data_IF_156751618160
#
_entry.id   IF_156751618160
#
_cell.length_a   1.000
_cell.length_b   1.000
_cell.length_c   1.000
_cell.angle_alpha   90.00
_cell.angle_beta   90.00
_cell.angle_gamma   90.00
#
_symmetry.space_group_name_H-M   'P 1'
#
loop_
_entity.id
_entity.type
_entity.pdbx_description
1 polymer ?
#
# COMPACT_ATOMS: atom_id res chain seq x y z
N UNK A 1 -44.62 10.77 0.96
CA UNK A 1 -43.42 11.22 -0.11
C UNK A 1 -42.28 10.44 0.60
N UNK A 2 -41.69 9.68 -0.04
CA UNK A 2 -40.38 8.93 0.29
C UNK A 2 -39.21 9.92 0.34
N UNK A 3 -38.42 9.64 1.35
CA UNK A 3 -37.24 10.76 1.84
C UNK A 3 -36.35 10.17 0.23
N UNK A 4 -35.62 11.12 0.37
CA UNK A 4 -34.70 11.41 -0.95
C UNK A 4 -33.25 10.19 -1.02
N UNK A 5 -33.32 9.19 -1.93
CA UNK A 5 -32.62 8.39 -2.32
C UNK A 5 -31.22 8.93 -2.13
N UNK A 6 -30.22 8.22 -1.07
CA UNK A 6 -28.75 8.51 -1.16
C UNK A 6 -28.38 8.24 -2.52
N UNK A 7 -27.00 9.23 -2.58
CA UNK A 7 -26.82 8.79 -4.31
C UNK A 7 -25.86 7.31 -4.48
N UNK A 8 -25.44 6.86 -3.06
CA UNK A 8 -25.25 5.62 -2.85
C UNK A 8 -26.10 4.27 -3.54
N UNK A 9 -27.58 4.66 -2.81
CA UNK A 9 -28.91 3.46 -2.87
C UNK A 9 -29.17 4.04 -4.68
N UNK A 10 -28.92 5.13 -5.44
CA UNK A 10 -29.14 5.12 -6.65
C UNK A 10 -28.71 4.46 -7.33
N UNK A 11 -27.10 4.53 -7.17
CA UNK A 11 -26.45 3.11 -7.81
C UNK A 11 -26.13 1.94 -7.29
N UNK A 12 -27.19 1.59 -6.54
CA UNK A 12 -27.81 -0.14 -6.20
C UNK A 12 -26.40 -0.33 -5.11
N UNK A 13 -26.16 0.35 -4.10
CA UNK A 13 -25.02 0.10 -2.91
C UNK A 13 -25.41 -1.18 -1.99
N UNK A 14 -24.44 -2.26 -2.05
CA UNK A 14 -25.30 -3.05 -1.23
C UNK A 14 -24.18 -2.54 0.15
N UNK A 15 -24.53 -3.13 0.85
CA UNK A 15 -23.77 -3.29 2.17
C UNK A 15 -22.45 -4.36 2.31
N UNK A 16 -21.50 -4.09 2.12
CA UNK A 16 -20.43 -4.91 1.99
C UNK A 16 -19.01 -4.51 2.68
N UNK A 17 -18.75 -5.40 3.42
CA UNK A 17 -17.85 -5.57 4.81
C UNK A 17 -16.19 -5.85 4.23
N UNK A 18 -15.94 -6.07 2.63
CA UNK A 18 -14.74 -6.48 2.02
C UNK A 18 -14.72 -4.92 1.34
N UNK A 19 -13.38 -4.95 0.46
CA UNK A 19 -13.42 -3.84 -0.75
C UNK A 19 -13.66 -4.34 -1.70
N UNK A 20 -14.67 -3.59 -2.27
CA UNK A 20 -15.12 -3.62 -3.38
C UNK A 20 -16.35 -4.95 -3.36
N UNK A 21 -16.40 -5.33 -2.31
CA UNK A 21 -17.82 -6.77 -2.04
C UNK A 21 -16.67 -7.73 -2.48
N UNK A 22 -15.30 -7.99 -2.66
CA UNK A 22 -14.74 -9.09 -3.08
C UNK A 22 -14.46 -10.57 -2.03
N UNK A 23 -14.63 -11.39 -2.64
CA UNK A 23 -14.66 -12.42 -1.55
C UNK A 23 -13.69 -12.81 -0.45
N UNK A 24 -14.06 -13.14 0.46
CA UNK A 24 -13.23 -12.63 2.41
C UNK A 24 -12.26 -14.32 1.96
N UNK A 25 -10.54 -14.29 1.89
CA UNK A 25 -9.51 -14.72 2.68
C UNK A 25 -8.92 -14.35 3.59
N UNK A 26 -9.15 -15.08 4.98
CA UNK A 26 -8.10 -15.57 5.61
C UNK A 26 -7.09 -15.69 6.36
N UNK A 27 -6.91 -17.21 5.32
CA UNK A 27 -6.23 -18.05 5.01
C UNK A 27 -4.85 -17.50 4.09
N UNK A 28 -3.53 -17.23 4.30
CA UNK A 28 -2.90 -16.85 3.56
C UNK A 28 -2.39 -17.86 2.78
N UNK A 29 -2.49 -18.63 3.55
CA UNK A 29 -1.15 -19.87 3.09
C UNK A 29 -2.35 -21.11 1.92
N UNK A 30 -3.56 -20.34 1.96
CA UNK A 30 -4.44 -21.28 0.87
C UNK A 30 -4.93 -20.13 0.04
N UNK A 31 -4.42 -18.85 -0.72
CA UNK A 31 -4.77 -17.82 -1.79
C UNK A 31 -5.14 -18.73 -2.81
N UNK A 32 -6.14 -18.87 -3.28
CA UNK A 32 -6.55 -18.99 -4.62
C UNK A 32 -7.00 -17.93 -6.18
N UNK A 33 -6.18 -16.91 -6.07
CA UNK A 33 -6.68 -15.25 -6.10
C UNK A 33 -5.44 -14.95 -7.28
N UNK A 34 -5.52 -14.07 -8.37
CA UNK A 34 -4.29 -13.09 -8.70
C UNK A 34 -4.12 -12.14 -7.89
N UNK A 35 -4.85 -11.86 -7.12
CA UNK A 35 -4.56 -10.58 -6.24
C UNK A 35 -5.26 -11.08 -4.99
N UNK A 36 -4.45 -10.08 -4.13
CA UNK A 36 -4.81 -10.11 -2.34
C UNK A 36 -4.65 -9.03 -1.63
N UNK A 37 -6.05 -8.44 -1.25
CA UNK A 37 -5.78 -7.40 -0.87
C UNK A 37 -5.81 -7.42 0.88
N UNK A 38 -4.59 -6.76 1.41
CA UNK A 38 -4.37 -6.76 2.93
C UNK A 38 -4.43 -5.05 3.66
N UNK A 39 -5.34 -5.14 4.52
CA UNK A 39 -4.96 -3.94 5.21
C UNK A 39 -3.77 -4.21 6.32
N UNK A 40 -2.93 -3.09 6.42
CA UNK A 40 -1.95 -3.15 7.18
C UNK A 40 -1.86 -1.96 7.96
N UNK A 41 -3.01 -1.77 9.18
CA UNK A 41 -2.51 -0.51 9.87
C UNK A 41 -1.52 0.02 10.20
N UNK A 42 -0.52 -0.53 10.62
CA UNK A 42 0.99 0.07 11.32
C UNK A 42 1.84 -0.77 10.98
N UNK A 43 2.80 -0.41 10.68
CA UNK A 43 4.62 -0.90 10.39
C UNK A 43 4.94 -0.32 11.48
N UNK A 44 5.35 1.01 11.62
CA UNK A 44 6.27 1.46 12.11
C UNK A 44 6.29 3.29 12.56
N UNK A 45 5.46 4.05 13.05
CA UNK A 45 4.64 5.27 13.68
C UNK A 45 6.08 5.90 14.02
N UNK A 46 6.48 7.06 13.83
CA UNK A 46 7.36 8.03 14.38
C UNK A 46 6.58 8.22 15.87
N UNK A 47 7.06 7.67 17.20
CA UNK A 47 6.64 8.14 18.47
C UNK A 47 5.84 9.72 18.77
N UNK A 48 6.55 10.78 17.75
CA UNK A 48 5.74 11.99 17.92
C UNK A 48 4.64 11.86 17.43
N UNK A 49 4.18 11.08 16.64
CA UNK A 49 2.65 11.14 15.48
C UNK A 49 1.81 10.12 15.71
N UNK A 50 2.16 8.94 16.46
CA UNK A 50 1.70 7.62 16.90
C UNK A 50 0.84 7.22 15.34
N UNK A 51 -0.06 6.37 15.59
CA UNK A 51 -0.87 5.48 14.70
C UNK A 51 -1.69 6.64 13.84
N UNK A 52 -1.48 7.46 13.31
CA UNK A 52 -2.65 8.45 12.57
C UNK A 52 -3.10 8.19 11.31
N UNK A 53 -2.72 7.00 10.62
CA UNK A 53 -2.99 6.24 9.23
C UNK A 53 -4.01 5.14 10.08
N UNK A 54 -4.27 4.38 11.03
CA UNK A 54 -4.27 3.07 11.45
C UNK A 54 -5.55 2.43 11.28
N UNK A 55 -6.76 3.66 10.87
CA UNK A 55 -7.74 3.37 10.52
C UNK A 55 -8.06 3.61 8.91
N UNK A 56 -6.75 3.70 8.13
CA UNK A 56 -6.53 3.92 6.43
C UNK A 56 -7.28 2.59 5.93
N UNK A 57 -7.32 1.52 6.15
CA UNK A 57 -7.96 0.07 5.47
C UNK A 57 -9.31 0.13 5.66
N UNK A 58 -9.87 0.61 7.04
CA UNK A 58 -11.38 0.86 6.62
C UNK A 58 -12.19 1.92 6.23
N UNK A 59 -11.36 2.84 6.20
CA UNK A 59 -11.78 4.10 5.95
C UNK A 59 -11.77 4.03 3.86
N UNK A 60 -10.81 3.29 3.22
CA UNK A 60 -10.76 2.70 2.45
C UNK A 60 -11.63 1.46 1.61
N UNK A 61 -11.97 0.22 2.45
CA UNK A 61 -13.04 -0.19 2.47
C UNK A 61 -14.50 0.38 2.04
N UNK A 62 -14.73 1.01 3.58
CA UNK A 62 -15.53 2.07 3.29
C UNK A 62 -16.05 3.00 2.05
N UNK A 63 -15.12 4.00 1.53
CA UNK A 63 -15.27 4.74 0.76
C UNK A 63 -14.93 4.02 -0.62
N UNK A 64 -14.77 2.84 -0.72
CA UNK A 64 -15.00 1.93 -2.18
C UNK A 64 -16.44 1.23 -2.14
N UNK A 65 -17.16 0.51 -0.81
CA UNK A 65 -17.87 -0.08 -0.86
C UNK A 65 -19.05 0.37 -1.76
N UNK A 66 -19.08 1.62 -2.22
CA UNK A 66 -20.67 1.89 -3.37
C UNK A 66 -20.61 1.21 -4.55
N UNK A 67 -18.97 1.17 -4.93
CA UNK A 67 -18.66 0.49 -6.51
C UNK A 67 -18.97 -0.44 -6.46
N UNK A 68 -18.81 -1.92 -5.59
CA UNK A 68 -19.31 -2.98 -5.40
C UNK A 68 -20.78 -3.21 -6.24
N UNK A 69 -21.62 -2.76 -6.35
CA UNK A 69 -23.01 -2.24 -6.98
C UNK A 69 -22.63 -2.72 -8.52
N UNK A 70 -21.85 -2.25 -9.28
CA UNK A 70 -21.04 -1.12 -10.31
C UNK A 70 -20.06 -2.72 -10.93
N UNK A 71 -19.66 -3.61 -10.45
CA UNK A 71 -18.80 -4.39 -10.70
C UNK A 71 -18.74 -4.94 -12.36
N UNK A 72 -19.57 -4.94 -12.66
CA UNK A 72 -20.57 -5.14 -14.23
C UNK A 72 -20.28 -3.70 -15.42
N UNK A 73 -19.74 -2.95 -14.51
CA UNK A 73 -19.93 -1.71 -15.89
C UNK A 73 -18.40 -1.13 -16.34
N UNK A 74 -18.45 -0.85 -17.00
CA UNK A 74 -17.11 -0.79 -18.01
C UNK A 74 -16.38 0.18 -16.77
N UNK A 75 -15.06 0.00 -16.86
CA UNK A 75 -14.22 0.77 -16.60
C UNK A 75 -13.26 1.26 -17.49
N UNK A 76 -13.32 2.73 -17.59
CA UNK A 76 -12.95 3.46 -19.20
C UNK A 76 -11.68 3.14 -19.07
N UNK A 77 -10.41 3.53 -18.24
CA UNK A 77 -8.76 2.81 -17.92
C UNK A 77 -8.82 1.16 -18.72
N UNK A 78 -9.84 0.27 -18.70
CA UNK A 78 -9.65 -1.14 -19.38
C UNK A 78 -10.33 -0.50 -20.76
N UNK A 79 -11.58 0.05 -20.76
CA UNK A 79 -12.68 -0.45 -21.14
C UNK A 79 -13.57 -1.32 -21.62
N UNK A 80 -13.42 -2.40 -20.28
CA UNK A 80 -14.41 -2.86 -20.22
C UNK A 80 -14.16 -3.19 -18.16
N UNK A 81 -15.57 -4.21 -17.97
CA UNK A 81 -15.65 -4.40 -16.75
C UNK A 81 -14.30 -4.46 -15.88
N UNK A 82 -14.08 -4.48 -14.69
CA UNK A 82 -12.89 -4.87 -13.80
C UNK A 82 -12.71 -6.25 -14.13
N UNK A 83 -13.94 -7.08 -13.79
CA UNK A 83 -13.81 -7.98 -13.85
C UNK A 83 -14.65 -9.07 -14.69
N UNK A 84 -14.04 -9.16 -16.23
CA UNK A 84 -14.64 -9.36 -17.43
C UNK A 84 -15.14 -10.84 -17.49
N UNK A 85 -16.60 -10.99 -18.22
CA UNK A 85 -17.18 -11.93 -17.73
C UNK A 85 -17.54 -12.36 -16.23
N UNK A 86 -17.36 -11.41 -15.41
CA UNK A 86 -17.69 -11.98 -13.76
C UNK A 86 -16.83 -12.49 -12.90
N UNK A 87 -16.22 -13.25 -13.72
CA UNK A 87 -14.98 -14.02 -12.50
C UNK A 87 -14.37 -13.08 -11.88
N UNK A 88 -14.68 -13.22 -11.07
CA UNK A 88 -13.74 -12.14 -9.41
C UNK A 88 -12.36 -13.08 -9.30
N UNK A 89 -11.45 -12.25 -9.50
CA UNK A 89 -9.68 -13.15 -9.51
C UNK A 89 -9.06 -12.25 -8.43
N UNK A 90 -9.74 -11.73 -7.36
CA UNK A 90 -8.84 -11.17 -6.34
C UNK A 90 -10.13 -11.74 -4.99
N UNK A 91 -9.07 -11.34 -3.61
CA UNK A 91 -9.45 -11.75 -2.54
C UNK A 91 -9.34 -10.40 -1.37
N UNK A 92 -10.05 -10.50 -0.33
CA UNK A 92 -9.82 -9.34 0.54
C UNK A 92 -9.44 -10.11 1.71
N UNK A 93 -8.36 -9.95 2.23
CA UNK A 93 -7.41 -10.22 3.33
C UNK A 93 -7.93 -10.03 5.06
N UNK A 94 -8.64 -8.86 5.35
CA UNK A 94 -8.71 -8.38 5.78
C UNK A 94 -7.74 -7.59 6.53
N UNK A 95 -7.41 -7.31 8.02
CA UNK A 95 -6.86 -6.03 8.53
C UNK A 95 -5.37 -7.83 8.87
N UNK A 96 -4.32 -7.01 8.91
CA UNK A 96 -2.97 -7.65 10.09
C UNK A 96 -3.48 -7.15 11.33
N UNK A 97 -3.43 -7.74 12.05
CA UNK A 97 -3.63 -7.22 13.74
C UNK A 97 -1.97 -6.76 14.06
N UNK A 98 -2.05 -5.63 14.77
CA UNK A 98 -0.51 -5.23 15.70
C UNK A 98 -0.37 -4.70 16.59
N UNK A 99 0.32 -4.57 17.50
CA UNK A 99 1.23 -4.21 18.73
C UNK A 99 1.32 -3.01 18.37
N UNK A 100 0.89 -2.03 19.77
CA UNK A 100 1.37 -0.49 18.93
C UNK A 100 2.67 -0.62 20.16
N UNK A 101 3.19 -1.50 20.79
CA UNK A 101 4.90 -1.52 21.57
C UNK A 101 5.44 -2.03 21.02
N UNK A 102 5.20 -2.75 19.95
CA UNK A 102 6.21 -3.96 19.29
C UNK A 102 6.06 -3.77 17.76
N UNK A 103 6.72 -2.87 17.37
CA UNK A 103 6.90 -2.47 15.76
C UNK A 103 7.61 -3.58 15.19
N UNK A 104 8.69 -3.81 15.89
CA UNK A 104 9.86 -5.08 15.47
C UNK A 104 8.96 -5.99 14.99
N UNK A 105 7.74 -6.63 15.69
CA UNK A 105 7.03 -7.47 15.63
C UNK A 105 6.04 -7.68 14.70
N UNK A 106 5.35 -6.31 14.20
CA UNK A 106 4.76 -5.61 13.12
C UNK A 106 5.34 -5.99 11.70
N UNK A 107 6.45 -5.18 11.64
CA UNK A 107 7.02 -5.21 10.71
C UNK A 107 7.45 -6.74 10.27
N UNK A 108 7.90 -7.88 11.18
CA UNK A 108 7.98 -9.27 11.03
C UNK A 108 6.30 -9.66 10.44
N UNK A 109 5.45 -9.66 10.95
CA UNK A 109 3.90 -9.51 10.32
C UNK A 109 3.53 -9.71 9.30
N UNK A 110 4.21 -8.00 8.69
CA UNK A 110 3.81 -7.57 7.30
C UNK A 110 4.89 -8.25 6.33
N UNK A 111 6.01 -8.73 6.71
CA UNK A 111 7.18 -9.29 5.43
C UNK A 111 6.56 -10.95 5.67
N UNK A 112 6.21 -11.55 6.67
CA UNK A 112 5.72 -12.98 6.65
C UNK A 112 4.32 -12.91 5.87
N UNK A 113 3.32 -12.40 5.89
CA UNK A 113 2.08 -11.72 5.19
C UNK A 113 1.90 -11.81 3.56
N UNK A 114 3.25 -10.96 3.34
CA UNK A 114 3.56 -10.81 1.72
C UNK A 114 4.31 -12.24 1.23
N UNK A 115 5.34 -12.73 1.91
CA UNK A 115 5.91 -13.92 1.84
C UNK A 115 4.86 -14.92 1.58
N UNK A 116 3.88 -14.97 2.43
CA UNK A 116 2.74 -15.96 2.15
C UNK A 116 1.93 -15.81 0.67
N UNK A 117 1.74 -14.52 0.93
CA UNK A 117 1.12 -14.44 -0.47
C UNK A 117 1.48 -14.22 -2.00
N UNK A 118 3.26 -14.10 -2.30
CA UNK A 118 4.01 -13.83 -3.45
C UNK A 118 4.68 -15.88 -3.14
N UNK A 119 4.05 -16.34 -2.52
CA UNK A 119 4.68 -17.84 -2.45
C UNK A 119 3.72 -18.59 -2.77
N UNK A 120 2.51 -18.05 -2.84
CA UNK A 120 1.27 -18.26 -4.01
C UNK A 120 1.14 -17.99 -5.18
N UNK A 121 1.95 -17.07 -5.53
CA UNK A 121 2.46 -16.56 -6.92
C UNK A 121 0.96 -15.82 -6.92
N UNK A 122 0.66 -14.97 -6.20
CA UNK A 122 -0.31 -13.80 -5.77
C UNK A 122 0.35 -12.48 -5.63
N UNK A 123 -0.82 -11.77 -6.43
CA UNK A 123 0.28 -10.32 -6.19
C UNK A 123 -0.73 -9.74 -4.87
N UNK A 124 0.33 -9.08 -3.90
CA UNK A 124 -0.34 -8.66 -2.83
C UNK A 124 -0.53 -7.41 -3.16
N UNK A 125 -1.51 -6.56 -2.59
CA UNK A 125 -2.25 -5.16 -2.57
C UNK A 125 -2.28 -4.97 -1.09
N UNK A 126 -1.44 -3.98 -0.41
CA UNK A 126 -1.26 -3.45 0.63
C UNK A 126 -1.97 -1.94 1.09
N UNK A 127 -3.13 -2.33 2.11
CA UNK A 127 -4.02 -0.71 1.74
C UNK A 127 -3.15 -0.32 3.41
N UNK A 128 -2.39 0.54 3.42
CA UNK A 128 -1.42 0.89 4.70
C UNK A 128 -2.28 1.58 5.79
N UNK A 129 -1.64 1.65 6.30
CA UNK A 129 -1.16 3.00 7.48
C UNK A 129 -0.26 3.64 6.78
N UNK A 130 0.41 4.07 7.56
CA UNK A 130 1.43 5.44 7.55
C UNK A 130 2.79 4.45 6.49
N UNK A 131 3.68 5.54 5.89
CA UNK A 131 4.22 5.42 4.57
C UNK A 131 5.57 4.28 5.46
N UNK A 132 5.87 3.77 6.56
CA UNK A 132 6.48 2.49 6.70
C UNK A 132 6.61 1.06 6.01
N UNK A 133 4.61 1.42 6.19
CA UNK A 133 4.38 0.20 5.73
C UNK A 133 5.20 -0.23 4.59
N UNK A 134 5.90 0.12 3.85
CA UNK A 134 6.63 -0.32 2.10
C UNK A 134 7.58 -1.22 2.88
N UNK A 135 8.33 -0.73 3.68
CA UNK A 135 9.69 -0.97 4.25
C UNK A 135 9.87 -2.90 4.43
N UNK A 136 8.96 -3.31 5.37
CA UNK A 136 8.60 -4.60 5.39
C UNK A 136 8.05 -5.55 4.45
N UNK A 137 7.41 -4.85 3.00
CA UNK A 137 6.93 -5.56 1.92
C UNK A 137 7.82 -5.40 1.08
N UNK A 138 8.83 -4.71 0.91
CA UNK A 138 10.13 -4.70 -0.28
C UNK A 138 10.72 -5.88 0.59
N UNK A 139 10.94 -5.81 1.79
CA UNK A 139 11.92 -6.97 2.39
C UNK A 139 11.37 -8.26 1.90
N UNK A 140 9.68 -8.40 1.58
CA UNK A 140 9.37 -9.72 1.68
C UNK A 140 9.85 -10.19 0.33
N UNK A 141 10.20 -9.75 -0.74
CA UNK A 141 10.92 -9.99 -1.67
C UNK A 141 12.20 -10.16 -1.93
N UNK A 142 12.92 -10.39 -1.21
CA UNK A 142 14.21 -10.72 -0.75
C UNK A 142 14.43 -11.98 -1.51
N UNK A 143 15.36 -12.20 -2.65
CA UNK A 143 15.61 -13.77 -2.92
C UNK A 143 15.04 -14.46 -4.00
N UNK A 144 13.15 -13.25 -4.49
CA UNK A 144 12.63 -13.37 -5.56
C UNK A 144 12.53 -13.10 -7.22
N UNK A 145 13.54 -11.94 -6.89
CA UNK A 145 13.71 -11.66 -8.33
C UNK A 145 14.81 -9.80 -7.93
N UNK A 146 14.76 -9.33 -9.37
CA UNK A 146 15.21 -8.05 -9.05
C UNK A 146 14.02 -7.28 -9.31
N UNK A 147 13.88 -5.97 -8.75
CA UNK A 147 12.98 -4.93 -8.70
C UNK A 147 13.14 -3.57 -8.96
N UNK A 148 11.91 -2.94 -9.48
CA UNK A 148 12.49 -1.85 -9.91
C UNK A 148 10.78 -1.17 -8.66
N UNK A 149 11.37 0.22 -8.17
CA UNK A 149 10.15 0.65 -7.20
C UNK A 149 9.65 2.00 -8.32
N UNK A 150 8.82 2.11 -8.38
CA UNK A 150 7.67 3.04 -8.55
C UNK A 150 7.14 4.09 -7.49
N UNK A 151 7.88 5.03 -6.63
CA UNK A 151 6.54 5.86 -6.04
C UNK A 151 6.52 7.32 -6.14
N UNK A 152 4.91 7.45 -5.76
CA UNK A 152 4.63 8.45 -6.27
C UNK A 152 4.02 9.18 -4.94
N UNK A 153 4.99 10.44 -4.64
CA UNK A 153 4.74 10.61 -3.38
C UNK A 153 5.07 12.21 -3.34
N UNK A 154 4.81 13.02 -2.59
CA UNK A 154 5.12 14.09 -2.54
C UNK A 154 6.58 14.68 -1.99
N UNK A 155 7.14 13.22 -1.01
CA UNK A 155 8.18 13.25 0.01
C UNK A 155 9.02 12.14 -1.02
N UNK A 156 10.39 12.46 -0.51
CA UNK A 156 11.66 11.48 -0.84
C UNK A 156 12.04 10.09 -0.48
N UNK A 157 11.59 10.43 1.28
CA UNK A 157 11.12 9.48 2.04
C UNK A 157 12.65 8.79 2.27
N UNK A 158 14.32 9.47 1.87
CA UNK A 158 15.68 9.00 1.90
C UNK A 158 16.12 9.62 3.45
N UNK A 159 15.05 10.06 4.39
CA UNK A 159 15.95 10.16 5.70
C UNK A 159 16.50 8.41 6.35
N UNK A 160 17.99 8.77 6.43
CA UNK A 160 18.62 7.50 7.53
C UNK A 160 17.88 7.49 8.80
N UNK A 161 17.76 8.35 9.62
CA UNK A 161 16.98 8.07 10.68
C UNK A 161 16.23 9.44 10.98
N UNK A 162 15.10 9.57 11.78
CA UNK A 162 14.34 10.25 12.72
C UNK A 162 13.97 10.16 14.15
N UNK A 163 14.56 10.86 14.77
CA UNK A 163 14.39 10.81 16.05
C UNK A 163 14.98 9.52 17.13
N UNK A 164 15.86 8.47 16.33
CA UNK A 164 16.51 7.39 16.79
C UNK A 164 15.79 6.23 15.69
N UNK A 165 14.80 6.31 15.15
CA UNK A 165 14.09 5.35 14.46
C UNK A 165 14.57 5.57 12.98
N UNK A 166 15.13 3.85 12.65
CA UNK A 166 15.27 3.82 11.04
C UNK A 166 14.30 3.52 10.00
N UNK A 167 13.19 2.86 10.72
CA UNK A 167 12.40 2.29 9.79
C UNK A 167 10.95 2.78 9.93
N UNK A 168 10.76 3.97 9.98
CA UNK A 168 9.73 4.90 10.28
C UNK A 168 9.40 5.48 9.04
N UNK A 169 8.29 6.63 8.83
CA UNK A 169 7.34 6.84 7.47
C UNK A 169 8.88 7.48 6.75
N UNK A 170 9.51 8.56 6.96
CA UNK A 170 10.34 9.19 5.81
C UNK A 170 11.49 8.37 5.23
N UNK A 171 11.75 6.78 5.94
CA UNK A 171 12.82 6.46 5.82
C UNK A 171 12.88 4.60 4.80
N UNK A 172 11.50 5.08 4.19
CA UNK A 172 11.42 3.91 3.26
C UNK A 172 12.13 3.53 2.00
N UNK A 173 12.57 4.75 1.49
CA UNK A 173 13.01 4.75 -0.10
C UNK A 173 14.18 4.10 0.41
N UNK A 174 15.32 4.91 1.74
CA UNK A 174 16.28 4.81 1.59
C UNK A 174 16.30 3.47 2.20
N UNK A 175 15.67 2.50 3.36
CA UNK A 175 15.81 1.19 3.22
C UNK A 175 15.61 0.49 2.36
N UNK A 176 15.10 0.45 1.37
CA UNK A 176 14.84 0.08 -0.07
C UNK A 176 16.08 -0.03 -1.06
N UNK A 177 17.01 0.71 -0.70
CA UNK A 177 17.64 1.42 -1.21
C UNK A 177 19.33 0.43 -0.86
N UNK A 178 19.18 0.06 0.51
CA UNK A 178 19.95 -1.05 1.16
C UNK A 178 20.02 -2.25 0.74
N UNK A 179 18.55 -2.83 0.35
CA UNK A 179 18.26 -4.18 -0.46
C UNK A 179 18.53 -4.31 -1.43
N UNK A 180 19.62 -5.74 -1.62
CA UNK A 180 20.10 -6.34 -2.89
C UNK A 180 19.22 -6.56 -4.23
N UNK A 181 18.05 -6.72 -3.67
CA UNK A 181 17.07 -6.84 -4.35
C UNK A 181 16.54 -5.75 -5.27
N UNK A 182 16.77 -4.99 -4.60
CA UNK A 182 16.06 -3.43 -5.70
C UNK A 182 16.84 -2.85 -6.29
N UNK A 183 16.72 -2.88 -7.61
CA UNK A 183 17.80 -2.29 -8.50
C UNK A 183 17.57 -1.20 -8.82
N UNK A 184 16.59 -0.57 -9.15
CA UNK A 184 15.94 1.03 -9.46
C UNK A 184 15.33 1.77 -8.53
N UNK A 185 15.68 2.63 -8.31
CA UNK A 185 14.00 3.53 -7.64
C UNK A 185 13.46 4.42 -8.72
N UNK A 186 12.67 4.75 -8.59
CA UNK A 186 11.49 6.04 -9.69
C UNK A 186 10.88 6.46 -8.86
N UNK A 187 11.09 7.98 -8.55
CA UNK A 187 9.60 9.25 -8.01
C UNK A 187 9.55 9.99 -8.38
N UNK A 188 8.52 9.93 -8.22
CA UNK A 188 7.34 10.78 -9.01
C UNK A 188 6.21 11.74 -7.86
N UNK A 189 6.72 12.89 -8.65
CA UNK A 189 5.34 13.92 -7.73
C UNK A 189 6.18 14.70 -6.52
N UNK A 190 7.72 14.63 -6.03
CA UNK A 190 8.31 15.69 -5.12
C UNK A 190 7.78 16.96 -5.80
N UNK A 191 7.90 17.63 -4.47
CA UNK A 191 7.53 18.83 -4.14
C UNK A 191 7.47 19.30 -2.82
N UNK A 192 7.76 20.90 -2.46
CA UNK A 192 7.79 21.70 -1.56
C UNK A 192 8.80 21.41 -0.22
N UNK A 193 8.62 21.95 0.53
CA UNK A 193 9.70 21.15 1.89
C UNK A 193 9.31 20.32 2.52
N UNK A 194 9.74 18.92 2.88
CA UNK A 194 9.39 18.29 3.68
C UNK A 194 10.43 17.80 4.44
N UNK A 195 10.42 16.18 5.12
CA UNK A 195 11.60 16.07 6.06
C UNK A 195 12.98 15.54 5.10
N UNK A 196 13.44 16.24 4.13
CA UNK A 196 14.72 15.50 3.42
C UNK A 196 15.53 16.69 4.08
N UNK A 197 16.80 16.14 3.99
CA UNK A 197 17.71 17.42 4.50
C UNK A 197 18.77 17.13 3.21
N UNK A 198 19.53 17.87 3.07
CA UNK A 198 20.49 18.45 2.10
C UNK A 198 21.49 16.87 1.51
N UNK A 199 21.62 15.98 2.83
CA UNK A 199 22.62 14.72 2.43
C UNK A 199 21.54 14.08 2.17
N UNK A 200 20.09 13.41 2.43
CA UNK A 200 19.56 12.52 2.44
C UNK A 200 19.33 12.18 0.50
N UNK A 201 19.27 13.77 -0.26
CA UNK A 201 19.08 14.28 -1.62
C UNK A 201 20.19 14.01 -2.28
N UNK A 202 21.98 13.66 -1.57
CA UNK A 202 22.77 13.88 -2.27
C UNK A 202 22.52 11.92 -2.21
N UNK A 203 22.63 11.35 -1.09
CA UNK A 203 22.68 9.90 -0.83
C UNK A 203 21.80 9.28 -1.80
N UNK A 204 20.51 9.61 -2.27
CA UNK A 204 19.60 9.00 -2.93
C UNK A 204 20.24 9.50 -4.33
N UNK A 205 20.66 10.96 -4.96
CA UNK A 205 21.33 10.87 -6.30
C UNK A 205 22.76 9.56 -6.12
N UNK A 206 23.02 9.75 -5.55
CA UNK A 206 24.65 9.07 -5.60
C UNK A 206 24.12 7.39 -5.62
N UNK A 207 23.20 7.03 -5.10
CA UNK A 207 22.42 5.51 -5.21
C UNK A 207 22.03 5.38 -6.38
N UNK A 208 21.66 6.79 -7.04
CA UNK A 208 21.08 6.45 -8.96
C UNK A 208 19.33 6.73 -8.83
N UNK A 209 18.80 7.40 -8.18
CA UNK A 209 17.40 7.45 -8.20
C UNK A 209 17.05 8.48 -9.23
N UNK A 210 15.70 8.00 -10.03
CA UNK A 210 15.23 8.86 -11.18
C UNK A 210 14.11 9.72 -10.74
N UNK A 211 14.36 11.16 -10.71
CA UNK A 211 13.50 11.97 -10.14
C UNK A 211 12.38 12.95 -10.99
N UNK A 212 11.49 12.54 -10.90
CA UNK A 212 10.32 13.82 -11.80
C UNK A 212 9.17 14.51 -10.51
N UNK A 213 9.75 15.78 -10.70
CA UNK A 213 9.14 16.68 -9.36
C UNK A 213 7.88 16.81 -10.37
N UNK A 214 6.96 17.29 -9.02
CA UNK A 214 5.81 17.76 -9.71
C UNK A 214 5.27 18.92 -10.79
N UNK A 215 6.82 19.21 -10.67
CA UNK A 215 6.79 20.43 -11.96
C UNK A 215 6.87 19.83 -13.42
N UNK A 216 7.62 18.29 -13.45
CA UNK A 216 7.63 17.96 -14.52
C UNK A 216 7.28 17.15 -14.92
N UNK A 217 5.60 16.38 -14.46
CA UNK A 217 4.04 16.03 -14.13
C UNK A 217 3.18 16.94 -14.84
N UNK A 218 3.37 18.17 -14.67
CA UNK A 218 2.32 18.96 -14.50
C UNK A 218 2.02 19.74 -15.73
#
# INVERSE_FOLDING_TARGET
MSEPKSIAQMFGSLEVDTFLGLPMCTNLDMIEAKAAILGVPVATPYKAVGNYCANAPEAIRTAIAPWAANLEHVDFDFGEPLFPGGQITAVDCGNLSYDENDFAANRAAIKNAVIKMVGNGVVPVLIGGDDSVPIPMFDAFAGKGDYTILQIDAHIDWRDEVQGERYGLSSNMRRASEMAHIKKIIQVGQRSIGSARPSDLRDAKDWGVEFYSARDVS
#
